data_IF_677782759899
#
_entry.id   IF_677782759899
#
_cell.length_a   1.000
_cell.length_b   1.000
_cell.length_c   1.000
_cell.angle_alpha   90.00
_cell.angle_beta   90.00
_cell.angle_gamma   90.00
#
_symmetry.space_group_name_H-M   'P 1'
#
loop_
_entity.id
_entity.type
_entity.pdbx_description
1 polymer ?
2 non-polymer ?
3 water ?
#
# COMPACT_ATOMS: atom_id res chain seq x y z
N UNK A 24 -26.32 2.00 16.55
CA UNK A 24 -25.63 0.80 16.98
C UNK A 24 -25.29 -0.12 15.83
N UNK A 25 -24.22 -0.89 15.99
CA UNK A 25 -23.82 -1.87 14.97
C UNK A 25 -24.71 -3.10 15.07
N UNK A 26 -25.21 -3.54 13.92
CA UNK A 26 -26.03 -4.75 13.90
C UNK A 26 -25.15 -5.99 14.07
N UNK A 27 -25.80 -7.09 14.45
CA UNK A 27 -25.06 -8.34 14.67
C UNK A 27 -24.33 -8.81 13.42
N UNK A 28 -24.88 -8.49 12.24
CA UNK A 28 -24.19 -8.82 10.99
C UNK A 28 -23.11 -7.82 10.63
N UNK A 29 -23.20 -6.58 11.13
CA UNK A 29 -22.13 -5.61 10.93
C UNK A 29 -20.94 -5.93 11.82
N UNK A 30 -21.21 -6.36 13.04
CA UNK A 30 -20.12 -6.78 13.95
C UNK A 30 -19.49 -8.03 13.36
N UNK A 31 -20.29 -8.85 12.69
CA UNK A 31 -19.76 -10.05 12.06
C UNK A 31 -18.80 -9.71 10.93
N UNK A 32 -19.11 -8.66 10.17
CA UNK A 32 -18.20 -8.23 9.06
C UNK A 32 -16.85 -7.80 9.64
N UNK A 33 -16.85 -7.01 10.72
CA UNK A 33 -15.60 -6.50 11.27
C UNK A 33 -14.76 -7.63 11.84
N UNK A 34 -15.40 -8.61 12.50
CA UNK A 34 -14.65 -9.72 13.07
C UNK A 34 -13.92 -10.52 12.00
N UNK A 35 -14.60 -10.79 10.89
CA UNK A 35 -13.98 -11.57 9.79
C UNK A 35 -12.84 -10.77 9.16
N UNK A 36 -12.98 -9.46 9.05
CA UNK A 36 -11.91 -8.64 8.49
C UNK A 36 -10.73 -8.54 9.45
N UNK A 37 -11.02 -8.32 10.74
CA UNK A 37 -9.96 -8.29 11.73
C UNK A 37 -9.27 -9.64 11.84
N UNK A 38 -10.03 -10.73 11.70
CA UNK A 38 -9.43 -12.06 11.72
C UNK A 38 -8.52 -12.27 10.51
N UNK A 39 -8.97 -11.85 9.33
CA UNK A 39 -8.13 -11.99 8.13
C UNK A 39 -6.89 -11.11 8.24
N UNK A 40 -7.01 -9.93 8.85
CA UNK A 40 -5.86 -9.07 9.02
C UNK A 40 -4.85 -9.66 10.01
N UNK A 41 -5.36 -10.21 11.12
CA UNK A 41 -4.47 -10.82 12.11
C UNK A 41 -3.69 -11.98 11.54
N UNK A 42 -4.32 -12.76 10.64
CA UNK A 42 -3.69 -13.96 10.12
C UNK A 42 -2.70 -13.68 9.00
N UNK A 43 -2.82 -12.54 8.32
CA UNK A 43 -2.06 -12.30 7.10
C UNK A 43 -1.16 -11.07 7.14
N UNK A 44 -1.18 -10.28 8.22
CA UNK A 44 -0.34 -9.10 8.33
C UNK A 44 0.78 -9.41 9.31
N UNK A 45 1.97 -9.72 8.77
CA UNK A 45 3.17 -9.92 9.58
C UNK A 45 3.71 -8.54 9.95
N UNK A 46 3.21 -8.01 11.06
CA UNK A 46 3.51 -6.62 11.42
C UNK A 46 4.97 -6.40 11.74
N UNK A 47 5.68 -7.44 12.17
CA UNK A 47 7.10 -7.34 12.46
C UNK A 47 7.98 -7.70 11.27
N UNK A 48 7.38 -8.11 10.15
CA UNK A 48 8.12 -8.46 8.93
C UNK A 48 9.14 -9.56 9.20
N UNK A 49 8.89 -10.40 10.19
CA UNK A 49 9.86 -11.41 10.61
C UNK A 49 10.06 -12.49 9.56
N UNK A 50 9.12 -12.65 8.61
CA UNK A 50 9.25 -13.63 7.55
C UNK A 50 9.75 -13.01 6.24
N UNK A 51 10.12 -11.73 6.26
CA UNK A 51 10.71 -11.08 5.10
C UNK A 51 12.21 -11.35 5.13
N UNK A 52 12.64 -12.35 4.36
CA UNK A 52 14.03 -12.80 4.36
C UNK A 52 14.54 -12.91 2.93
N UNK A 53 15.86 -13.09 2.81
CA UNK A 53 16.52 -13.38 1.54
C UNK A 53 16.26 -12.30 0.49
N UNK A 54 16.11 -11.05 0.92
CA UNK A 54 15.87 -9.96 -0.01
C UNK A 54 17.19 -9.39 -0.52
N UNK A 55 17.14 -8.83 -1.72
CA UNK A 55 18.31 -8.20 -2.31
C UNK A 55 18.57 -6.85 -1.68
N UNK A 56 19.83 -6.43 -1.72
CA UNK A 56 20.29 -5.16 -1.17
C UNK A 56 21.18 -4.47 -2.19
N UNK A 57 21.32 -3.15 -2.09
CA UNK A 57 22.24 -2.44 -3.00
C UNK A 57 23.66 -2.97 -2.92
N UNK A 58 24.39 -2.79 -4.02
CA UNK A 58 25.74 -3.30 -4.10
C UNK A 58 26.67 -2.61 -3.11
N UNK A 59 27.75 -3.32 -2.79
CA UNK A 59 28.74 -2.82 -1.85
C UNK A 59 29.69 -1.86 -2.55
N UNK A 78 16.83 9.14 -24.47
CA UNK A 78 15.63 9.79 -24.95
C UNK A 78 14.88 10.47 -23.81
N UNK A 79 13.73 11.07 -24.13
CA UNK A 79 12.88 11.67 -23.12
C UNK A 79 12.31 10.64 -22.16
N UNK A 80 12.41 9.36 -22.51
CA UNK A 80 11.98 8.28 -21.60
C UNK A 80 12.79 8.34 -20.32
N UNK A 81 14.11 8.53 -20.43
CA UNK A 81 15.00 8.54 -19.25
C UNK A 81 14.72 9.74 -18.37
N UNK A 82 14.39 10.88 -18.96
CA UNK A 82 14.06 12.07 -18.17
C UNK A 82 12.81 11.83 -17.33
N UNK A 83 11.81 11.16 -17.91
CA UNK A 83 10.64 10.77 -17.13
C UNK A 83 11.01 9.71 -16.10
N UNK A 84 11.80 8.70 -16.52
CA UNK A 84 12.25 7.66 -15.60
C UNK A 84 13.10 8.28 -14.49
N UNK A 85 13.92 9.28 -14.81
CA UNK A 85 14.72 9.94 -13.75
C UNK A 85 13.77 10.65 -12.80
N UNK A 86 12.72 11.28 -13.32
CA UNK A 86 11.74 12.00 -12.46
C UNK A 86 10.92 10.97 -11.67
N UNK A 87 10.47 9.89 -12.31
CA UNK A 87 9.63 8.85 -11.67
C UNK A 87 10.34 8.29 -10.45
N UNK A 88 11.63 7.99 -10.57
CA UNK A 88 12.34 7.33 -9.45
C UNK A 88 12.88 8.35 -8.47
N UNK A 89 12.93 9.63 -8.83
CA UNK A 89 13.53 10.66 -7.92
C UNK A 89 12.61 10.86 -6.71
N UNK A 90 11.45 10.21 -6.69
CA UNK A 90 10.62 10.27 -5.47
C UNK A 90 11.12 9.23 -4.47
N UNK A 91 12.24 8.54 -4.74
CA UNK A 91 12.80 7.62 -3.75
C UNK A 91 13.35 8.39 -2.56
N UNK A 92 14.61 8.85 -2.64
CA UNK A 92 15.26 9.61 -1.54
C UNK A 92 14.97 8.96 -0.18
N UNK A 93 15.26 7.67 -0.05
CA UNK A 93 14.98 6.97 1.20
C UNK A 93 16.23 6.22 1.62
N UNK A 94 16.63 6.42 2.88
CA UNK A 94 17.71 5.65 3.47
C UNK A 94 17.15 4.39 4.12
N UNK A 95 18.03 3.43 4.38
CA UNK A 95 17.63 2.10 4.77
C UNK A 95 18.51 1.61 5.91
N UNK A 96 17.90 0.95 6.89
CA UNK A 96 18.59 0.51 8.10
C UNK A 96 18.18 -0.92 8.42
N UNK A 97 19.17 -1.80 8.60
CA UNK A 97 18.94 -3.17 9.05
C UNK A 97 19.50 -3.30 10.46
N UNK A 98 18.61 -3.53 11.43
CA UNK A 98 19.03 -3.84 12.79
C UNK A 98 19.26 -5.34 12.90
N UNK A 99 20.48 -5.74 13.25
CA UNK A 99 20.79 -7.16 13.37
C UNK A 99 20.22 -7.76 14.64
N UNK A 100 19.93 -9.05 14.61
CA UNK A 100 19.42 -9.76 15.82
C UNK A 100 20.49 -9.80 16.90
N UNK A 101 21.77 -9.81 16.52
CA UNK A 101 22.84 -9.77 17.52
C UNK A 101 23.01 -8.40 18.15
N UNK A 102 22.38 -7.37 17.57
CA UNK A 102 22.54 -6.00 18.05
C UNK A 102 23.24 -5.08 17.08
N UNK A 103 23.74 -5.60 15.97
CA UNK A 103 24.43 -4.78 14.99
C UNK A 103 23.43 -4.01 14.13
N UNK A 104 23.92 -2.95 13.48
CA UNK A 104 23.11 -2.09 12.63
C UNK A 104 23.86 -1.83 11.33
N UNK A 105 23.23 -2.14 10.20
CA UNK A 105 23.70 -1.74 8.88
C UNK A 105 22.84 -0.57 8.41
N UNK A 106 23.49 0.50 7.95
CA UNK A 106 22.80 1.68 7.46
C UNK A 106 23.26 1.99 6.05
N UNK A 107 22.30 2.24 5.16
CA UNK A 107 22.57 2.53 3.76
C UNK A 107 22.14 3.95 3.43
N UNK A 108 23.05 4.73 2.88
CA UNK A 108 22.70 6.09 2.40
C UNK A 108 22.76 6.03 0.88
N UNK A 109 21.71 6.51 0.18
CA UNK A 109 21.62 6.39 -1.28
C UNK A 109 22.50 7.41 -1.97
N UNK A 110 22.92 7.15 -3.20
CA UNK A 110 23.76 8.12 -3.92
C UNK A 110 22.93 9.26 -4.49
N UNK A 111 23.63 10.31 -4.91
CA UNK A 111 22.93 11.46 -5.54
C UNK A 111 22.66 11.16 -7.02
N UNK A 112 21.75 11.91 -7.61
CA UNK A 112 21.45 11.73 -9.05
C UNK A 112 22.65 12.27 -9.83
N UNK A 113 23.22 11.44 -10.71
CA UNK A 113 24.37 11.82 -11.50
C UNK A 113 24.16 11.51 -12.98
N UNK A 114 22.90 11.48 -13.41
CA UNK A 114 22.62 11.23 -14.81
C UNK A 114 23.11 9.89 -15.31
N UNK A 115 23.11 8.88 -14.45
CA UNK A 115 23.66 7.57 -14.77
C UNK A 115 22.73 6.46 -14.33
N UNK A 116 23.35 5.39 -13.83
CA UNK A 116 22.64 4.16 -13.50
C UNK A 116 22.37 4.01 -12.01
N UNK A 117 23.07 4.78 -11.19
CA UNK A 117 22.93 4.74 -9.71
C UNK A 117 21.48 4.86 -9.24
N UNK A 118 20.61 5.44 -10.05
CA UNK A 118 19.21 5.64 -9.67
C UNK A 118 18.44 4.35 -9.57
N UNK A 119 18.98 3.24 -10.10
CA UNK A 119 18.33 1.94 -10.03
C UNK A 119 18.84 1.09 -8.88
N UNK A 120 19.57 1.69 -7.92
CA UNK A 120 20.22 0.90 -6.88
C UNK A 120 19.21 0.23 -5.94
N UNK A 121 18.09 0.87 -5.68
CA UNK A 121 17.15 0.27 -4.70
C UNK A 121 16.03 -0.52 -5.40
N UNK A 122 15.97 -0.55 -6.74
CA UNK A 122 14.90 -1.27 -7.42
C UNK A 122 14.81 -2.73 -7.02
N UNK A 123 15.90 -3.52 -6.99
CA UNK A 123 15.74 -4.93 -6.61
C UNK A 123 15.22 -5.12 -5.19
N UNK A 124 15.66 -4.30 -4.24
CA UNK A 124 15.17 -4.44 -2.87
C UNK A 124 13.71 -4.05 -2.76
N UNK A 125 13.30 -2.97 -3.40
CA UNK A 125 11.88 -2.54 -3.34
C UNK A 125 10.99 -3.58 -4.03
N UNK A 126 11.51 -4.27 -5.05
CA UNK A 126 10.73 -5.32 -5.69
C UNK A 126 10.51 -6.50 -4.76
N UNK A 127 11.54 -6.86 -3.98
CA UNK A 127 11.38 -7.97 -3.03
C UNK A 127 10.44 -7.58 -1.90
N UNK A 128 10.54 -6.34 -1.41
CA UNK A 128 9.63 -5.86 -0.38
C UNK A 128 8.19 -5.86 -0.90
N UNK A 129 7.99 -5.37 -2.10
CA UNK A 129 6.63 -5.31 -2.71
C UNK A 129 6.05 -6.71 -2.86
N UNK A 130 6.86 -7.64 -3.33
CA UNK A 130 6.40 -9.04 -3.56
C UNK A 130 6.00 -9.65 -2.22
N UNK A 131 6.77 -9.38 -1.17
CA UNK A 131 6.41 -9.87 0.15
C UNK A 131 5.09 -9.29 0.61
N UNK A 132 4.87 -7.99 0.41
CA UNK A 132 3.61 -7.36 0.80
C UNK A 132 2.47 -7.83 -0.10
N UNK A 133 2.73 -8.02 -1.39
CA UNK A 133 1.68 -8.49 -2.29
C UNK A 133 1.21 -9.88 -1.90
N UNK A 134 2.14 -10.78 -1.56
CA UNK A 134 1.76 -12.09 -1.06
C UNK A 134 0.85 -11.96 0.16
N UNK A 135 1.16 -11.03 1.03
CA UNK A 135 0.35 -10.85 2.25
C UNK A 135 -1.04 -10.31 1.89
N UNK A 136 -1.12 -9.43 0.88
CA UNK A 136 -2.42 -8.91 0.47
C UNK A 136 -3.26 -10.02 -0.16
N UNK A 137 -2.64 -10.89 -0.95
CA UNK A 137 -3.38 -11.98 -1.58
C UNK A 137 -3.91 -12.95 -0.52
N UNK A 138 -3.10 -13.23 0.51
CA UNK A 138 -3.58 -14.11 1.58
C UNK A 138 -4.72 -13.46 2.36
N UNK A 139 -4.69 -12.13 2.50
CA UNK A 139 -5.75 -11.43 3.21
C UNK A 139 -7.09 -11.60 2.51
N UNK A 140 -7.10 -11.43 1.19
CA UNK A 140 -8.35 -11.53 0.44
C UNK A 140 -8.88 -12.96 0.43
N UNK A 141 -7.98 -13.94 0.31
CA UNK A 141 -8.42 -15.34 0.23
C UNK A 141 -9.05 -15.81 1.53
N UNK A 142 -8.72 -15.19 2.66
CA UNK A 142 -9.32 -15.59 3.93
C UNK A 142 -10.74 -15.08 4.04
N UNK A 143 -11.04 -13.93 3.44
CA UNK A 143 -12.37 -13.32 3.56
C UNK A 143 -13.37 -14.18 2.81
N UNK A 144 -14.51 -14.47 3.45
CA UNK A 144 -15.54 -15.31 2.84
C UNK A 144 -16.22 -14.59 1.69
N UNK A 145 -16.50 -13.29 1.84
CA UNK A 145 -17.13 -12.54 0.76
C UNK A 145 -16.27 -12.53 -0.49
N UNK A 146 -14.95 -12.61 -0.33
CA UNK A 146 -14.05 -12.64 -1.49
C UNK A 146 -13.96 -14.02 -2.10
N UNK A 147 -13.88 -15.05 -1.26
CA UNK A 147 -13.74 -16.44 -1.76
C UNK A 147 -15.01 -16.87 -2.49
N UNK A 148 -16.14 -16.23 -2.22
CA UNK A 148 -17.41 -16.60 -2.84
C UNK A 148 -17.61 -15.99 -4.22
N UNK A 149 -16.72 -15.10 -4.65
CA UNK A 149 -16.79 -14.55 -6.00
C UNK A 149 -16.15 -15.50 -6.99
N UNK A 150 -16.48 -15.37 -8.28
CA UNK A 150 -15.83 -16.20 -9.29
C UNK A 150 -14.33 -15.96 -9.33
N UNK A 151 -13.58 -16.97 -9.77
CA UNK A 151 -12.13 -16.90 -9.76
C UNK A 151 -11.65 -15.78 -10.68
N UNK A 152 -12.35 -15.57 -11.81
CA UNK A 152 -11.94 -14.54 -12.75
C UNK A 152 -12.03 -13.15 -12.13
N UNK A 153 -13.01 -12.97 -11.22
CA UNK A 153 -13.24 -11.66 -10.58
C UNK A 153 -12.31 -11.51 -9.37
N UNK A 154 -12.02 -12.59 -8.65
CA UNK A 154 -11.03 -12.52 -7.58
C UNK A 154 -9.69 -12.03 -8.12
N UNK A 155 -9.31 -12.49 -9.32
CA UNK A 155 -8.07 -12.05 -9.92
C UNK A 155 -8.15 -10.59 -10.34
N UNK A 156 -9.29 -10.18 -10.92
CA UNK A 156 -9.43 -8.81 -11.38
C UNK A 156 -9.42 -7.82 -10.21
N UNK A 157 -10.03 -8.20 -9.09
CA UNK A 157 -10.04 -7.31 -7.92
C UNK A 157 -8.66 -7.22 -7.28
N UNK A 158 -7.92 -8.33 -7.25
CA UNK A 158 -6.59 -8.31 -6.67
C UNK A 158 -5.62 -7.50 -7.54
N UNK A 159 -5.71 -7.66 -8.85
CA UNK A 159 -4.82 -6.92 -9.77
C UNK A 159 -5.05 -5.43 -9.63
N UNK A 160 -6.27 -5.01 -9.33
CA UNK A 160 -6.60 -3.59 -9.25
C UNK A 160 -6.36 -2.96 -7.88
N UNK A 161 -6.38 -3.75 -6.81
CA UNK A 161 -6.28 -3.18 -5.45
C UNK A 161 -5.01 -3.61 -4.72
N UNK A 162 -4.16 -4.43 -5.33
CA UNK A 162 -2.99 -4.92 -4.60
C UNK A 162 -2.13 -3.77 -4.09
N UNK A 163 -1.88 -2.77 -4.95
CA UNK A 163 -1.06 -1.63 -4.54
C UNK A 163 -1.73 -0.82 -3.45
N UNK A 164 -3.04 -0.60 -3.58
CA UNK A 164 -3.76 0.25 -2.61
C UNK A 164 -3.77 -0.39 -1.23
N UNK A 165 -3.99 -1.71 -1.16
CA UNK A 165 -4.00 -2.39 0.13
C UNK A 165 -2.61 -2.41 0.76
N UNK A 166 -1.56 -2.45 -0.06
CA UNK A 166 -0.21 -2.40 0.48
C UNK A 166 0.08 -1.03 1.09
N UNK A 167 -0.43 0.03 0.47
CA UNK A 167 -0.20 1.40 0.99
C UNK A 167 -0.93 1.58 2.32
N UNK A 168 -2.11 0.98 2.44
CA UNK A 168 -2.85 1.10 3.69
C UNK A 168 -2.14 0.35 4.82
N UNK A 169 -1.55 -0.80 4.51
CA UNK A 169 -0.80 -1.56 5.53
C UNK A 169 0.50 -0.83 5.88
N UNK A 170 1.14 -0.22 4.89
CA UNK A 170 2.37 0.51 5.15
C UNK A 170 2.12 1.76 5.99
N UNK A 171 0.91 2.33 5.93
CA UNK A 171 0.62 3.51 6.72
C UNK A 171 0.57 3.19 8.21
N UNK A 172 0.18 1.98 8.58
CA UNK A 172 0.10 1.60 9.98
C UNK A 172 1.47 1.46 10.62
N UNK A 173 2.54 1.30 9.82
CA UNK A 173 3.90 1.27 10.33
C UNK A 173 4.65 2.55 10.00
N UNK A 174 3.96 3.56 9.49
CA UNK A 174 4.59 4.84 9.18
C UNK A 174 4.68 5.69 10.44
N UNK A 175 5.85 6.30 10.65
CA UNK A 175 6.08 7.21 11.77
C UNK A 175 6.14 8.62 11.18
N UNK A 176 5.04 9.37 11.33
CA UNK A 176 4.97 10.71 10.75
C UNK A 176 5.89 11.70 11.45
N UNK A 177 6.28 11.43 12.70
CA UNK A 177 7.15 12.36 13.41
C UNK A 177 8.56 12.33 12.86
N UNK A 178 9.04 11.14 12.48
CA UNK A 178 10.40 10.99 11.96
C UNK A 178 10.44 10.67 10.47
N UNK A 179 9.28 10.58 9.81
CA UNK A 179 9.23 10.25 8.40
C UNK A 179 9.85 8.91 8.08
N UNK A 180 9.47 7.88 8.85
CA UNK A 180 10.10 6.57 8.75
C UNK A 180 9.04 5.48 8.75
N UNK A 181 9.15 4.54 7.83
CA UNK A 181 8.35 3.32 7.86
C UNK A 181 9.14 2.26 8.63
N UNK A 182 8.57 1.82 9.76
CA UNK A 182 9.24 0.87 10.65
C UNK A 182 8.73 -0.52 10.35
N UNK A 183 9.50 -1.28 9.58
CA UNK A 183 9.12 -2.63 9.17
C UNK A 183 9.93 -3.65 9.96
N UNK A 184 9.69 -3.68 11.27
CA UNK A 184 10.41 -4.58 12.14
C UNK A 184 11.87 -4.25 12.25
N UNK A 185 12.73 -5.12 11.73
CA UNK A 185 14.21 -4.89 11.78
C UNK A 185 14.63 -4.00 10.61
N UNK A 186 13.75 -3.74 9.66
CA UNK A 186 14.05 -2.85 8.55
C UNK A 186 13.36 -1.52 8.76
N UNK A 187 14.06 -0.44 8.41
CA UNK A 187 13.52 0.92 8.53
C UNK A 187 13.81 1.68 7.25
N UNK A 188 12.82 2.42 6.77
CA UNK A 188 12.94 3.26 5.58
C UNK A 188 12.71 4.70 6.01
N UNK A 189 13.79 5.48 6.05
CA UNK A 189 13.68 6.88 6.53
C UNK A 189 13.86 7.85 5.38
N UNK A 190 12.98 8.84 5.29
CA UNK A 190 13.08 9.88 4.24
C UNK A 190 14.25 10.81 4.57
N UNK A 191 15.05 11.12 3.56
CA UNK A 191 16.20 11.99 3.71
C UNK A 191 15.82 13.43 3.35
N UNK A 192 16.41 14.38 4.06
CA UNK A 192 16.14 15.79 3.80
C UNK A 192 16.45 16.14 2.35
N UNK A 193 15.49 16.81 1.72
CA UNK A 193 15.64 17.14 0.28
C UNK A 193 14.84 18.40 -0.06
N UNK A 194 15.29 19.59 0.39
CA UNK A 194 14.69 20.91 0.02
C UNK A 194 13.40 21.23 0.78
N UNK A 195 13.25 22.49 1.18
CA UNK A 195 12.00 22.95 1.82
C UNK A 195 11.51 22.03 2.92
N UNK A 196 12.44 21.30 3.54
CA UNK A 196 12.07 20.36 4.61
C UNK A 196 10.95 19.44 4.19
N UNK A 197 10.00 19.20 5.09
CA UNK A 197 8.96 18.20 4.78
C UNK A 197 7.92 18.82 3.85
N UNK A 198 7.91 20.14 3.73
CA UNK A 198 6.79 20.74 2.95
C UNK A 198 7.03 20.53 1.45
N UNK A 199 8.27 20.69 0.97
CA UNK A 199 8.56 20.40 -0.43
C UNK A 199 8.54 18.91 -0.74
N UNK A 200 8.48 18.05 0.28
CA UNK A 200 8.31 16.63 0.08
C UNK A 200 6.83 16.23 0.00
N UNK A 201 5.96 16.96 0.69
CA UNK A 201 4.52 16.71 0.62
C UNK A 201 3.93 17.03 -0.74
N UNK A 202 4.71 17.62 -1.64
CA UNK A 202 4.27 17.77 -3.03
C UNK A 202 4.13 16.42 -3.71
N UNK A 203 4.90 15.43 -3.27
CA UNK A 203 4.76 14.08 -3.78
C UNK A 203 3.44 13.50 -3.30
N UNK A 204 2.52 13.15 -4.21
CA UNK A 204 1.18 12.72 -3.75
C UNK A 204 1.20 11.49 -2.86
N UNK A 205 2.07 10.52 -3.14
CA UNK A 205 2.13 9.32 -2.31
C UNK A 205 2.59 9.65 -0.89
N UNK A 206 3.52 10.59 -0.75
CA UNK A 206 4.03 10.95 0.59
C UNK A 206 2.98 11.78 1.31
N UNK A 207 2.31 12.69 0.59
CA UNK A 207 1.26 13.48 1.21
C UNK A 207 0.11 12.60 1.69
N UNK A 208 -0.18 11.51 0.95
CA UNK A 208 -1.24 10.60 1.36
C UNK A 208 -0.93 9.97 2.70
N UNK A 209 0.32 9.53 2.91
CA UNK A 209 0.68 8.84 4.14
C UNK A 209 0.63 9.78 5.34
N UNK A 210 1.05 11.03 5.16
CA UNK A 210 0.99 12.00 6.25
C UNK A 210 -0.46 12.35 6.59
N UNK A 211 -1.30 12.52 5.56
CA UNK A 211 -2.69 12.91 5.80
C UNK A 211 -3.49 11.77 6.40
N UNK A 212 -3.28 10.54 5.92
CA UNK A 212 -4.00 9.40 6.47
C UNK A 212 -3.57 9.11 7.90
N UNK A 213 -2.28 9.29 8.20
CA UNK A 213 -1.79 9.07 9.56
C UNK A 213 -2.36 10.08 10.54
N UNK A 214 -2.63 11.31 10.08
CA UNK A 214 -3.14 12.34 10.96
C UNK A 214 -4.57 12.06 11.41
N UNK A 215 -5.31 11.22 10.68
CA UNK A 215 -6.67 10.91 11.09
C UNK A 215 -6.74 10.00 12.30
N UNK A 216 -5.62 9.34 12.65
CA UNK A 216 -5.52 8.50 13.85
C UNK A 216 -6.61 7.43 13.88
N UNK A 217 -6.60 6.61 12.83
CA UNK A 217 -7.63 5.59 12.66
C UNK A 217 -7.34 4.38 13.53
N UNK A 218 -8.41 3.69 13.92
CA UNK A 218 -8.29 2.42 14.63
C UNK A 218 -7.93 1.30 13.65
N UNK A 219 -7.55 0.16 14.21
CA UNK A 219 -7.27 -1.01 13.37
C UNK A 219 -8.50 -1.45 12.58
N UNK A 220 -9.68 -1.29 13.17
CA UNK A 220 -10.91 -1.70 12.48
C UNK A 220 -11.20 -0.79 11.30
N UNK A 221 -10.90 0.51 11.42
CA UNK A 221 -11.12 1.41 10.29
C UNK A 221 -10.14 1.14 9.16
N UNK A 222 -8.90 0.76 9.49
CA UNK A 222 -7.94 0.43 8.44
C UNK A 222 -8.37 -0.78 7.64
N UNK A 223 -8.85 -1.84 8.32
CA UNK A 223 -9.23 -3.05 7.62
C UNK A 223 -10.53 -2.86 6.84
N UNK A 224 -11.37 -1.92 7.24
CA UNK A 224 -12.56 -1.61 6.45
C UNK A 224 -12.22 -0.80 5.22
N UNK A 225 -11.20 0.06 5.29
CA UNK A 225 -10.72 0.73 4.08
C UNK A 225 -10.12 -0.27 3.10
N UNK A 226 -9.43 -1.29 3.62
CA UNK A 226 -8.88 -2.33 2.76
C UNK A 226 -10.00 -3.10 2.06
N UNK A 227 -11.10 -3.35 2.76
CA UNK A 227 -12.21 -4.07 2.15
C UNK A 227 -12.93 -3.22 1.12
N UNK A 228 -13.12 -1.93 1.40
CA UNK A 228 -13.79 -1.05 0.44
C UNK A 228 -12.96 -0.92 -0.83
N UNK A 229 -11.63 -0.82 -0.68
CA UNK A 229 -10.77 -0.69 -1.85
C UNK A 229 -10.67 -2.01 -2.61
N UNK A 230 -10.68 -3.13 -1.89
CA UNK A 230 -10.58 -4.43 -2.55
C UNK A 230 -11.84 -4.74 -3.36
N UNK A 231 -13.01 -4.44 -2.80
CA UNK A 231 -14.28 -4.73 -3.47
C UNK A 231 -14.76 -3.54 -4.30
N UNK A 232 -13.90 -3.07 -5.20
CA UNK A 232 -14.26 -1.96 -6.09
C UNK A 232 -14.87 -2.52 -7.36
N UNK A 233 -16.14 -2.24 -7.66
CA UNK A 233 -16.76 -2.84 -8.86
C UNK A 233 -16.26 -2.26 -10.17
N UNK A 234 -15.62 -1.10 -10.16
CA UNK A 234 -15.20 -0.43 -11.38
C UNK A 234 -13.80 -0.84 -11.84
N UNK A 235 -13.26 -1.92 -11.26
CA UNK A 235 -11.91 -2.36 -11.64
C UNK A 235 -11.98 -3.05 -13.01
N UNK A 236 -11.01 -2.83 -13.91
CA UNK A 236 -11.09 -3.40 -15.26
C UNK A 236 -11.09 -4.93 -15.22
N UNK A 237 -11.99 -5.52 -15.99
CA UNK A 237 -12.10 -6.96 -16.08
C UNK A 237 -13.10 -7.60 -15.14
N UNK A 238 -13.80 -6.80 -14.34
CA UNK A 238 -14.73 -7.41 -13.34
C UNK A 238 -16.06 -7.73 -14.01
N UNK A 239 -16.63 -8.91 -13.76
CA UNK A 239 -17.90 -9.35 -14.40
C UNK A 239 -19.09 -9.12 -13.46
N UNK A 240 -18.98 -9.52 -12.19
CA UNK A 240 -20.08 -9.39 -11.20
C UNK A 240 -20.09 -7.99 -10.61
N UNK A 241 -20.18 -6.97 -11.45
CA UNK A 241 -20.22 -5.56 -11.00
C UNK A 241 -21.28 -5.37 -9.91
N UNK A 242 -22.50 -5.83 -10.16
CA UNK A 242 -23.61 -5.63 -9.25
C UNK A 242 -23.33 -6.22 -7.88
N UNK A 243 -22.74 -7.42 -7.84
CA UNK A 243 -22.44 -8.10 -6.54
C UNK A 243 -21.31 -7.36 -5.81
N UNK A 244 -20.22 -7.07 -6.51
CA UNK A 244 -19.10 -6.39 -5.86
C UNK A 244 -19.53 -5.01 -5.37
N UNK A 245 -20.41 -4.34 -6.12
CA UNK A 245 -20.90 -3.03 -5.69
C UNK A 245 -21.75 -3.15 -4.43
N UNK A 246 -22.59 -4.18 -4.35
CA UNK A 246 -23.41 -4.36 -3.16
C UNK A 246 -22.56 -4.70 -1.94
N UNK A 247 -21.50 -5.49 -2.14
CA UNK A 247 -20.59 -5.79 -1.03
C UNK A 247 -19.84 -4.54 -0.57
N UNK A 248 -19.40 -3.72 -1.52
CA UNK A 248 -18.69 -2.49 -1.17
C UNK A 248 -19.57 -1.55 -0.37
N UNK A 249 -20.84 -1.42 -0.76
CA UNK A 249 -21.75 -0.55 -0.02
C UNK A 249 -21.97 -1.08 1.40
N UNK A 250 -21.98 -2.40 1.57
CA UNK A 250 -22.10 -2.97 2.90
C UNK A 250 -20.88 -2.63 3.75
N UNK A 251 -19.69 -2.74 3.17
CA UNK A 251 -18.45 -2.41 3.92
C UNK A 251 -18.42 -0.90 4.23
N UNK A 252 -18.90 -0.05 3.33
CA UNK A 252 -18.92 1.39 3.59
C UNK A 252 -19.95 1.74 4.65
N UNK A 253 -21.11 1.08 4.63
CA UNK A 253 -22.13 1.33 5.64
C UNK A 253 -21.64 0.88 7.00
N UNK A 254 -20.97 -0.28 7.06
CA UNK A 254 -20.41 -0.75 8.33
C UNK A 254 -19.37 0.23 8.87
N UNK A 255 -18.50 0.74 8.00
CA UNK A 255 -17.50 1.72 8.43
C UNK A 255 -18.18 3.01 8.88
N UNK A 256 -19.20 3.46 8.15
CA UNK A 256 -19.96 4.64 8.57
C UNK A 256 -20.56 4.43 9.94
N UNK A 257 -21.25 3.30 10.15
CA UNK A 257 -21.89 3.04 11.43
C UNK A 257 -20.87 2.88 12.54
N UNK A 258 -19.70 2.30 12.24
CA UNK A 258 -18.68 2.14 13.26
C UNK A 258 -18.19 3.48 13.79
N UNK A 259 -18.10 4.48 12.90
CA UNK A 259 -17.59 5.79 13.31
C UNK A 259 -18.60 6.52 14.17
N UNK A 260 -19.88 6.39 13.81
CA UNK A 260 -20.97 7.07 14.55
C UNK A 260 -21.09 6.51 15.96
N UNK A 261 -20.74 5.25 16.17
CA UNK A 261 -20.94 4.59 17.44
C UNK A 261 -19.75 4.73 18.38
N UNK A 262 -18.55 4.92 17.85
CA UNK A 262 -17.33 4.89 18.65
C UNK A 262 -16.51 6.17 18.60
N UNK A 263 -16.95 7.18 17.85
CA UNK A 263 -16.21 8.45 17.74
C UNK A 263 -17.19 9.62 17.77
N UNK A 264 -17.62 10.03 18.97
CA UNK A 264 -18.54 11.16 19.10
C UNK A 264 -17.87 12.52 19.22
N UNK A 265 -16.55 12.60 19.13
CA UNK A 265 -15.84 13.85 19.37
C UNK A 265 -15.94 14.77 18.15
N UNK A 266 -15.97 16.09 18.36
CA UNK A 266 -16.07 17.02 17.22
C UNK A 266 -14.87 16.99 16.30
N UNK A 267 -13.72 16.44 16.74
CA UNK A 267 -12.59 16.31 15.85
C UNK A 267 -12.81 15.27 14.77
N UNK A 268 -13.69 14.29 15.03
CA UNK A 268 -13.98 13.22 14.08
C UNK A 268 -15.28 13.45 13.33
N UNK A 269 -15.78 14.69 13.30
CA UNK A 269 -16.89 15.03 12.43
C UNK A 269 -16.45 14.90 10.97
N UNK A 270 -17.33 14.32 10.16
CA UNK A 270 -17.07 14.06 8.74
C UNK A 270 -15.90 13.09 8.53
N UNK A 271 -15.57 12.27 9.53
CA UNK A 271 -14.44 11.35 9.40
C UNK A 271 -14.70 10.32 8.31
N UNK A 272 -15.93 9.82 8.23
CA UNK A 272 -16.27 8.86 7.18
C UNK A 272 -16.08 9.47 5.80
N UNK A 273 -16.51 10.72 5.61
CA UNK A 273 -16.32 11.38 4.33
C UNK A 273 -14.86 11.70 4.06
N UNK A 274 -14.09 12.01 5.11
CA UNK A 274 -12.65 12.20 4.94
C UNK A 274 -11.98 10.91 4.49
N UNK A 275 -12.43 9.78 5.05
CA UNK A 275 -11.84 8.48 4.70
C UNK A 275 -12.14 8.13 3.25
N UNK A 276 -13.40 8.33 2.81
CA UNK A 276 -13.75 8.02 1.43
C UNK A 276 -13.03 8.92 0.45
N UNK A 277 -12.75 10.17 0.84
CA UNK A 277 -11.95 11.05 -0.01
C UNK A 277 -10.53 10.54 -0.12
N UNK A 278 -9.98 9.98 0.96
CA UNK A 278 -8.64 9.41 0.91
C UNK A 278 -8.60 8.19 0.01
N UNK A 279 -9.64 7.34 0.05
CA UNK A 279 -9.69 6.19 -0.82
C UNK A 279 -9.81 6.59 -2.29
N UNK A 280 -10.50 7.68 -2.58
CA UNK A 280 -10.55 8.19 -3.95
C UNK A 280 -9.19 8.68 -4.40
N UNK A 281 -8.46 9.38 -3.52
CA UNK A 281 -7.13 9.83 -3.87
C UNK A 281 -6.16 8.66 -4.01
N UNK A 282 -6.31 7.63 -3.17
CA UNK A 282 -5.46 6.45 -3.28
C UNK A 282 -5.66 5.74 -4.62
N UNK A 283 -6.89 5.75 -5.14
CA UNK A 283 -7.14 5.18 -6.46
C UNK A 283 -6.41 5.98 -7.54
N UNK A 284 -6.38 7.30 -7.41
CA UNK A 284 -5.65 8.15 -8.39
C UNK A 284 -4.15 7.92 -8.27
N UNK A 285 -3.65 7.83 -7.04
CA UNK A 285 -2.23 7.54 -6.86
C UNK A 285 -1.89 6.17 -7.43
N UNK A 286 -2.80 5.21 -7.28
CA UNK A 286 -2.57 3.86 -7.82
C UNK A 286 -2.47 3.90 -9.33
N UNK A 287 -3.27 4.75 -9.99
CA UNK A 287 -3.19 4.87 -11.44
C UNK A 287 -1.91 5.57 -11.87
N UNK A 288 -1.53 6.63 -11.15
CA UNK A 288 -0.27 7.32 -11.47
C UNK A 288 0.90 6.37 -11.25
N UNK A 289 0.86 5.59 -10.17
CA UNK A 289 1.98 4.72 -9.85
C UNK A 289 2.13 3.59 -10.86
N UNK A 290 1.01 3.05 -11.34
CA UNK A 290 1.07 1.95 -12.31
C UNK A 290 1.78 2.39 -13.59
N UNK A 291 1.53 3.61 -14.05
CA UNK A 291 2.16 4.08 -15.29
C UNK A 291 3.66 4.32 -15.08
N UNK A 292 4.03 4.86 -13.92
CA UNK A 292 5.45 5.04 -13.62
C UNK A 292 6.15 3.70 -13.50
N UNK A 293 5.46 2.68 -13.00
CA UNK A 293 6.04 1.34 -12.90
C UNK A 293 6.31 0.75 -14.28
N UNK A 294 5.34 0.86 -15.19
CA UNK A 294 5.48 0.25 -16.50
C UNK A 294 6.51 0.98 -17.35
N UNK A 295 6.71 2.28 -17.11
CA UNK A 295 7.73 3.00 -17.85
C UNK A 295 9.13 2.60 -17.41
N UNK A 296 9.33 2.40 -16.12
CA UNK A 296 10.64 1.96 -15.63
C UNK A 296 10.91 0.53 -16.09
N UNK A 297 9.90 -0.33 -16.04
CA UNK A 297 10.08 -1.71 -16.48
C UNK A 297 10.45 -1.78 -17.95
N UNK A 298 9.93 -0.88 -18.78
CA UNK A 298 10.29 -0.86 -20.19
C UNK A 298 11.72 -0.40 -20.42
N UNK A 299 12.29 0.37 -19.50
CA UNK A 299 13.69 0.88 -19.64
C UNK A 299 14.63 -0.03 -18.86
N UNK A 300 14.25 -0.41 -17.63
CA UNK A 300 15.13 -1.21 -16.77
C UNK A 300 14.27 -2.27 -16.08
N UNK A 301 14.33 -3.52 -16.55
CA UNK A 301 13.51 -4.58 -15.94
C UNK A 301 13.87 -4.80 -14.48
N UNK A 302 12.83 -5.07 -13.68
CA UNK A 302 12.99 -5.19 -12.23
C UNK A 302 11.92 -6.09 -11.63
N UNK A 303 10.75 -6.13 -12.27
CA UNK A 303 9.58 -6.74 -11.66
C UNK A 303 9.78 -8.24 -11.46
N UNK A 304 9.45 -8.72 -10.27
CA UNK A 304 9.50 -10.13 -9.96
C UNK A 304 8.35 -10.84 -10.69
N UNK A 305 8.39 -12.18 -10.80
CA UNK A 305 7.28 -12.89 -11.46
C UNK A 305 5.91 -12.57 -10.87
N UNK A 306 5.81 -12.40 -9.55
CA UNK A 306 4.51 -12.07 -8.96
C UNK A 306 4.04 -10.68 -9.38
N UNK A 307 4.95 -9.70 -9.41
CA UNK A 307 4.59 -8.38 -9.90
C UNK A 307 4.21 -8.41 -11.37
N UNK A 308 4.95 -9.19 -12.18
CA UNK A 308 4.59 -9.33 -13.59
C UNK A 308 3.17 -9.86 -13.73
N UNK A 309 2.77 -10.81 -12.88
CA UNK A 309 1.42 -11.34 -12.92
C UNK A 309 0.39 -10.28 -12.53
N UNK A 310 0.72 -9.46 -11.52
CA UNK A 310 -0.24 -8.49 -11.01
C UNK A 310 -0.38 -7.27 -11.93
N UNK A 311 0.61 -6.97 -12.76
CA UNK A 311 0.56 -5.82 -13.65
C UNK A 311 0.41 -6.20 -15.11
N UNK A 312 0.10 -7.47 -15.40
CA UNK A 312 -0.25 -7.89 -16.74
C UNK A 312 0.91 -8.26 -17.65
N UNK A 313 2.15 -8.20 -17.17
CA UNK A 313 3.29 -8.57 -18.00
C UNK A 313 3.27 -10.07 -18.26
N UNK A 314 3.36 -10.45 -19.54
CA UNK A 314 3.19 -11.83 -19.95
C UNK A 314 4.49 -12.60 -20.11
N UNK A 315 5.63 -11.92 -20.24
CA UNK A 315 6.91 -12.58 -20.41
C UNK A 315 7.37 -12.75 -21.83
N UNK A 316 6.58 -12.29 -22.81
CA UNK A 316 6.97 -12.38 -24.21
C UNK A 316 7.41 -11.02 -24.74
X LIG B 1 8.84 5.90 -5.40
X LIG B 1 9.70 5.66 -4.20
X LIG B 1 10.60 4.66 -4.20
X LIG B 1 10.65 3.69 -5.29
X LIG B 1 9.51 2.77 -7.37
X LIG B 1 8.54 2.87 -8.36
X LIG B 1 7.65 3.95 -8.43
X LIG B 1 7.77 4.93 -7.44
X LIG B 1 8.74 4.85 -6.42
X LIG B 1 9.63 3.75 -6.38
X LIG B 1 10.22 1.52 -7.65
X LIG B 1 9.51 0.85 -8.82
X LIG B 1 10.44 0.49 -9.95
X LIG B 1 6.62 4.02 -9.52
X LIG B 1 10.00 6.39 -1.87
X LIG B 1 9.14 6.74 -0.79
X LIG B 1 9.15 6.07 0.37
X LIG B 1 10.03 5.01 0.81
X LIG B 1 9.68 3.95 1.51
X LIG B 1 8.32 3.34 1.76
X LIG B 1 7.63 2.85 0.48
X LIG B 1 6.42 1.92 0.68
X LIG B 1 5.88 1.36 -0.65
X LIG B 1 6.94 0.73 -1.59
X LIG B 1 6.29 0.32 -2.92
X LIG B 1 7.21 0.25 -4.14
X LIG B 1 6.70 -0.69 -5.26
X LIG B 1 7.62 -1.02 -6.40
X LIG B 1 7.97 -0.15 -7.34
X LIG B 1 8.16 7.84 -1.09
X LIG B 1 8.50 2.19 2.75
X LIG B 1 5.30 2.64 1.45
X LIG B 1 7.62 -0.47 -0.93
X LIG B 1 7.54 1.64 -4.64
X LIG B 1 4.35 -1.07 -2.57
X LIG B 1 3.91 -2.49 -2.39
X LIG B 1 4.62 -1.42 -6.15
X LIG B 1 9.46 6.51 -3.11
X LIG B 1 8.15 6.95 -5.47
X LIG B 1 6.93 5.98 -7.48
X LIG B 1 8.52 1.84 -9.28
X LIG B 1 11.17 1.00 -7.08
X LIG B 1 8.84 -0.33 -8.41
X LIG B 1 5.39 -0.30 -5.74
X LIG B 1 5.68 -0.99 -2.74
X LIG B 1 3.63 -0.11 -2.56
X LIG B 1 5.20 2.39 -1.35
X LIG B 1 7.24 3.98 -0.30
X LIG B 1 11.14 5.98 -1.65
X LIG B 1 11.50 2.82 -5.28
#
# INVERSE_FOLDING_TARGET
MGKGHHHHHHGSERTGTQPLGVQGLTEEQRMMIRELMDAQMKTFDTTFSHFKNFRLPGVLSSGCELPESLQAPSREEAAKWSQVRKDLCSLKVSLQLRGEDGSVWNYKPPADSGGKEIFSLLPHMADMSTYMFKGIISFAKVISYFRDLPIEDQISLLKGAAFELCQLRFNTVFNAETGTWECGRLSYCLEDTAGGFQQLLLEPMLKFHYMLKKLQLHEEEYVLMQAISLFSPDRPGVLQHRVVDQLQEQFAITLKSYIECNRPQPAHRFLFLKIMAMLTELRSINAQHTQRLLRIQDIHPFATPLMQELFGITGS
VA0 C1 C2 C3 C4 C5 C6 C7 C8 C9 C10 C11 C12 C13 C14 C15 C16 C17 C18 C19 C20 C21 C22 C23 C24 C25 C26 C27 C28 C29 C30 C31 C32 C33 C34 C35 C36 C37 N1 O1 O2 O3 O4 O5 O6 O7 O8 O9 O10 O11 O12
#
